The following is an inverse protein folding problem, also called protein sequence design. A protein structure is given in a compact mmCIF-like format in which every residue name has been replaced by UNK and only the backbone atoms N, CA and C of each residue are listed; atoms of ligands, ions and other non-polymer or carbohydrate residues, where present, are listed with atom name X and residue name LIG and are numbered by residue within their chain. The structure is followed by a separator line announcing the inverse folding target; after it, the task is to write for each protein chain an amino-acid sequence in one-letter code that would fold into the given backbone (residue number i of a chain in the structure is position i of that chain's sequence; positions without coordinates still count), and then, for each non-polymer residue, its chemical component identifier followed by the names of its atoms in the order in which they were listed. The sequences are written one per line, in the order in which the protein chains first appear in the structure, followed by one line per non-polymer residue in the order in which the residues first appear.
data_IF_813196556145
#
_entry.id   IF_813196556145
#
_cell.length_a   1.000
_cell.length_b   1.000
_cell.length_c   1.000
_cell.angle_alpha   90.00
_cell.angle_beta   90.00
_cell.angle_gamma   90.00
#
_symmetry.space_group_name_H-M   'P 1'
#
loop_
_entity.id
_entity.type
_entity.pdbx_description
1 polymer ?
#
# COMPACT_ATOMS: atom_id res chain seq x y z
N UNK A 1 -56.12 52.73 10.34
CA UNK A 1 -55.37 52.24 9.48
C UNK A 1 -54.21 52.10 10.06
N UNK A 2 -54.09 50.12 10.24
CA UNK A 2 -52.81 49.58 10.95
C UNK A 2 -51.87 49.47 9.89
N UNK A 3 -50.85 49.86 9.52
CA UNK A 3 -49.72 49.55 8.89
C UNK A 3 -49.06 48.33 9.27
N UNK A 4 -49.00 46.96 8.39
CA UNK A 4 -48.49 45.32 8.39
C UNK A 4 -47.10 45.75 7.47
N UNK A 5 -45.90 46.05 8.71
CA UNK A 5 -44.86 45.92 7.45
C UNK A 5 -44.44 43.95 7.56
N UNK A 6 -44.45 43.68 6.49
CA UNK A 6 -44.04 42.73 6.39
C UNK A 6 -42.71 42.48 6.24
N UNK A 7 -41.76 41.69 7.26
CA UNK A 7 -40.56 41.24 6.89
C UNK A 7 -40.42 40.03 5.98
N UNK A 8 -39.90 40.34 4.97
CA UNK A 8 -38.83 39.39 3.84
C UNK A 8 -38.33 38.69 4.50
N UNK A 9 -38.12 37.51 5.08
CA UNK A 9 -36.55 37.29 5.48
C UNK A 9 -36.22 36.10 4.63
N UNK A 10 -34.38 36.90 3.91
CA UNK A 10 -34.15 36.59 2.68
C UNK A 10 -33.65 35.89 3.40
N UNK A 11 -33.92 33.65 3.16
CA UNK A 11 -33.04 32.26 3.54
C UNK A 11 -31.69 32.81 2.64
N UNK A 12 -30.90 33.70 3.13
CA UNK A 12 -29.65 32.92 2.36
C UNK A 12 -29.05 31.82 2.57
N UNK A 13 -29.29 30.53 1.81
CA UNK A 13 -28.83 29.42 1.62
C UNK A 13 -27.39 29.74 1.42
N UNK A 14 -26.33 29.89 2.40
CA UNK A 14 -25.10 29.62 1.33
C UNK A 14 -24.96 28.70 1.73
N UNK A 15 -24.87 28.19 0.52
CA UNK A 15 -24.28 26.60 -0.22
C UNK A 15 -22.71 26.45 0.43
N UNK A 16 -22.48 26.60 1.57
CA UNK A 16 -20.89 26.02 2.08
C UNK A 16 -20.77 25.25 0.89
N UNK A 17 -19.18 25.76 0.28
CA UNK A 17 -18.61 24.38 -0.84
C UNK A 17 -18.47 23.48 0.63
N UNK A 18 -19.20 22.10 -0.37
CA UNK A 18 -18.46 20.83 0.43
C UNK A 18 -16.99 20.92 0.32
N UNK A 19 -15.86 21.06 1.30
CA UNK A 19 -14.92 20.74 1.58
C UNK A 19 -14.67 19.59 1.15
N UNK A 20 -13.78 19.13 0.04
CA UNK A 20 -13.23 18.08 -0.30
C UNK A 20 -12.65 17.61 0.78
N UNK A 21 -13.32 15.98 1.39
CA UNK A 21 -12.81 15.86 2.50
C UNK A 21 -11.55 15.25 2.73
N UNK A 22 -11.02 15.10 0.94
CA UNK A 22 -9.62 14.75 0.65
C UNK A 22 -8.62 15.58 0.74
N UNK A 23 -8.81 16.68 2.10
CA UNK A 23 -7.35 17.15 2.62
C UNK A 23 -7.02 16.86 4.06
N UNK A 24 -8.05 15.78 4.48
CA UNK A 24 -7.61 14.65 5.41
C UNK A 24 -6.37 13.74 5.78
N UNK A 25 -6.08 13.21 4.66
CA UNK A 25 -5.02 12.60 4.43
C UNK A 25 -3.94 12.93 4.57
N UNK A 26 -3.53 14.14 4.82
CA UNK A 26 -2.38 14.99 4.35
C UNK A 26 -1.84 16.29 5.04
N UNK A 27 -1.83 16.73 5.59
CA UNK A 27 -1.67 18.23 6.40
C UNK A 27 -0.18 19.05 5.83
N UNK A 28 -0.12 19.68 5.68
CA UNK A 28 0.99 20.56 5.86
C UNK A 28 1.17 21.04 7.17
N UNK A 29 2.27 20.89 7.30
CA UNK A 29 3.04 21.53 8.80
C UNK A 29 3.72 22.44 8.65
N UNK A 30 4.01 23.37 9.92
CA UNK A 30 4.68 25.13 9.66
C UNK A 30 5.77 24.56 8.84
N UNK A 31 6.39 23.74 8.77
CA UNK A 31 7.93 23.86 7.90
C UNK A 31 7.47 23.43 6.42
N UNK A 32 5.82 23.64 6.67
CA UNK A 32 6.06 23.13 4.47
C UNK A 32 5.68 21.44 4.29
N UNK A 33 5.96 20.55 5.61
CA UNK A 33 5.96 19.30 5.17
C UNK A 33 4.72 18.96 5.50
N UNK A 34 4.12 17.73 4.45
CA UNK A 34 2.83 17.19 4.34
C UNK A 34 3.28 16.09 5.36
N UNK A 35 2.28 15.17 5.99
CA UNK A 35 2.04 14.44 7.17
C UNK A 35 0.44 13.71 6.79
N UNK A 36 0.31 12.46 7.51
CA UNK A 36 -0.52 11.94 7.46
C UNK A 36 -1.36 12.06 8.44
N UNK A 37 -2.86 12.03 8.15
CA UNK A 37 -4.07 12.69 9.06
C UNK A 37 -4.80 11.63 8.91
N UNK A 38 -5.08 11.09 10.32
CA UNK A 38 -6.19 10.18 10.50
C UNK A 38 -7.51 10.93 10.52
N UNK A 39 -8.50 10.73 9.96
CA UNK A 39 -10.10 10.99 10.44
C UNK A 39 -11.02 9.62 10.40
N UNK A 40 -11.11 9.65 12.08
CA UNK A 40 -11.72 8.52 12.52
C UNK A 40 -13.17 8.78 12.28
N UNK A 41 -13.91 9.86 11.86
CA UNK A 41 -15.78 9.76 11.39
C UNK A 41 -15.80 9.18 9.71
N UNK A 42 -14.83 9.29 9.02
CA UNK A 42 -14.67 8.99 7.52
C UNK A 42 -15.43 7.70 7.34
N UNK A 43 -16.57 7.90 6.01
CA UNK A 43 -17.23 6.37 5.39
C UNK A 43 -16.53 6.14 4.44
N UNK A 44 -15.54 4.75 4.91
CA UNK A 44 -14.36 4.08 4.07
C UNK A 44 -14.87 4.16 2.50
N UNK A 45 -16.33 3.52 2.05
CA UNK A 45 -16.08 3.08 1.16
C UNK A 45 -16.55 4.46 0.22
N UNK A 46 -16.75 5.75 0.45
CA UNK A 46 -16.77 7.03 0.37
C UNK A 46 -15.39 6.86 -1.21
N UNK A 47 -14.41 6.71 -0.09
CA UNK A 47 -13.08 7.19 -1.25
C UNK A 47 -12.98 5.93 -2.45
N UNK A 48 -13.41 4.56 -2.31
CA UNK A 48 -13.69 3.74 -3.51
C UNK A 48 -14.32 4.23 -4.80
N UNK A 49 -15.77 4.70 -4.37
CA UNK A 49 -16.80 5.34 -5.17
C UNK A 49 -15.41 6.30 -6.53
N UNK A 50 -15.30 7.43 -5.48
CA UNK A 50 -14.12 8.66 -6.79
C UNK A 50 -13.52 7.92 -7.52
N UNK A 51 -12.38 6.45 -6.90
CA UNK A 51 -11.37 6.60 -7.66
C UNK A 51 -11.08 6.05 -9.40
N UNK A 52 -10.41 6.62 -9.65
CA UNK A 52 -10.16 5.94 -11.25
C UNK A 52 -9.77 4.83 -11.26
N UNK A 53 -8.70 4.44 -10.98
CA UNK A 53 -7.39 3.39 -11.03
C UNK A 53 -7.94 2.19 -10.15
N UNK A 54 -7.56 2.89 -8.26
CA UNK A 54 -8.31 1.73 -7.74
C UNK A 54 -9.42 1.56 -6.97
N UNK A 55 -10.69 0.93 -8.31
CA UNK A 55 -11.90 0.61 -8.17
C UNK A 55 -11.96 -0.38 -7.33
N UNK A 56 -13.07 -0.71 -6.39
CA UNK A 56 -13.17 -1.45 -6.01
C UNK A 56 -13.30 -2.99 -6.37
N UNK A 57 -13.51 -4.61 -6.81
CA UNK A 57 -12.94 -5.42 -6.94
C UNK A 57 -11.90 -5.07 -8.01
N UNK A 58 -10.98 -4.29 -7.97
CA UNK A 58 -9.95 -4.09 -9.26
C UNK A 58 -9.00 -5.02 -8.46
N UNK A 59 -8.39 -5.51 -8.87
CA UNK A 59 -7.15 -6.52 -8.84
C UNK A 59 -5.49 -6.55 -9.32
N UNK A 60 -4.52 -6.46 -8.67
CA UNK A 60 -3.27 -6.03 -9.70
C UNK A 60 -2.51 -6.81 -8.72
N UNK A 61 -1.70 -7.77 -9.98
CA UNK A 61 -0.85 -8.85 -9.70
C UNK A 61 1.00 -8.33 -9.87
N UNK A 62 1.24 -8.25 -8.71
CA UNK A 62 2.51 -8.32 -8.69
C UNK A 62 3.36 -9.51 -8.44
N UNK A 63 4.94 -9.10 -9.20
CA UNK A 63 6.16 -10.18 -9.12
C UNK A 63 7.10 -9.07 -8.47
N UNK A 64 7.75 -9.40 -7.30
CA UNK A 64 8.73 -8.80 -7.15
C UNK A 64 9.89 -10.34 -6.95
N UNK A 65 11.08 -9.14 -6.92
CA UNK A 65 12.30 -9.78 -6.72
C UNK A 65 13.26 -9.36 -5.44
N UNK A 66 14.25 -10.43 -4.80
CA UNK A 66 14.60 -9.49 -3.59
C UNK A 66 16.30 -9.99 -3.77
N UNK A 67 16.99 -8.77 -3.65
CA UNK A 67 18.68 -8.82 -3.74
C UNK A 67 19.11 -8.40 -2.28
N UNK A 68 19.65 -9.26 -1.86
CA UNK A 68 20.34 -9.21 -0.60
C UNK A 68 21.46 -8.13 -0.44
N UNK A 69 22.13 -7.53 0.49
CA UNK A 69 23.41 -6.49 0.52
C UNK A 69 24.37 -6.27 -0.95
N UNK A 70 24.08 -7.44 -0.54
CA UNK A 70 26.11 -7.85 -1.81
C UNK A 70 25.43 -8.30 -3.37
N UNK A 71 23.95 -8.21 -3.25
CA UNK A 71 23.41 -7.85 -4.73
C UNK A 71 23.21 -9.36 -5.43
N UNK A 72 22.72 -10.20 -4.51
CA UNK A 72 22.57 -11.98 -4.68
C UNK A 72 21.29 -12.23 -4.74
N UNK A 73 20.39 -12.51 -5.81
CA UNK A 73 18.89 -12.33 -5.48
C UNK A 73 18.76 -14.16 -4.96
N UNK A 74 17.75 -13.67 -3.70
CA UNK A 74 17.30 -14.50 -2.54
C UNK A 74 15.73 -14.55 -2.80
N UNK A 75 14.96 -16.09 -2.40
CA UNK A 75 13.74 -16.17 -2.56
C UNK A 75 12.70 -16.49 -1.45
N UNK A 76 11.86 -16.07 -1.02
CA UNK A 76 10.89 -16.70 -0.09
C UNK A 76 10.48 -17.58 -0.24
N UNK A 77 10.28 -18.63 0.85
CA UNK A 77 9.83 -19.83 0.62
C UNK A 77 8.58 -19.87 1.55
N UNK A 78 7.86 -20.71 1.46
CA UNK A 78 6.62 -20.76 2.47
C UNK A 78 7.05 -22.45 2.83
N UNK A 79 6.57 -23.11 4.21
CA UNK A 79 6.51 -23.91 4.38
C UNK A 79 5.13 -24.59 5.52
N UNK A 80 4.14 -25.91 4.56
CA UNK A 80 3.18 -26.46 5.18
C UNK A 80 3.54 -27.02 6.46
N UNK A 81 2.87 -26.53 7.75
CA UNK A 81 3.28 -27.88 8.80
C UNK A 81 1.84 -28.81 9.01
N UNK A 82 1.70 -29.65 8.86
CA UNK A 82 0.37 -30.69 9.08
C UNK A 82 0.13 -30.70 10.30
N UNK A 83 -0.58 -30.31 10.86
CA UNK A 83 -1.90 -30.27 12.30
C UNK A 83 -2.75 -31.37 11.83
N UNK A 84 -2.92 -32.07 13.51
CA UNK A 84 -4.41 -33.00 13.69
C UNK A 84 -5.07 -32.06 14.36
N UNK A 85 -6.15 -31.96 13.40
CA UNK A 85 -7.61 -31.44 13.82
C UNK A 85 -8.29 -32.89 14.99
N UNK A 86 -9.15 -32.28 15.83
CA UNK A 86 -10.25 -33.53 15.83
C UNK A 86 -11.38 -32.66 15.86
N UNK A 87 -12.69 -33.74 15.62
CA UNK A 87 -13.74 -33.21 15.64
C UNK A 87 -14.95 -34.63 16.09
N UNK A 88 -15.57 -33.97 17.00
CA UNK A 88 -16.34 -35.15 17.44
C UNK A 88 -17.70 -34.98 16.72
N UNK A 89 -17.77 -36.14 16.67
CA UNK A 89 -19.00 -37.17 15.61
C UNK A 89 -20.55 -36.59 16.79
N UNK A 90 -21.43 -36.68 15.79
CA UNK A 90 -23.09 -36.64 16.49
C UNK A 90 -22.78 -38.23 17.85
N UNK A 91 -22.36 -39.09 17.60
CA UNK A 91 -22.52 -40.00 18.05
C UNK A 91 -21.32 -40.06 19.28
N UNK A 92 -20.64 -39.29 19.28
CA UNK A 92 -19.62 -38.43 20.44
C UNK A 92 -18.20 -39.33 19.85
N UNK A 93 -17.93 -40.30 19.00
CA UNK A 93 -16.60 -40.66 18.50
C UNK A 93 -15.53 -39.26 18.32
N UNK A 94 -14.48 -39.48 18.20
CA UNK A 94 -13.63 -38.54 17.87
C UNK A 94 -12.94 -38.47 16.49
N UNK A 95 -13.47 -38.12 15.60
CA UNK A 95 -12.64 -38.51 13.93
C UNK A 95 -11.39 -37.45 14.01
N UNK A 96 -10.02 -37.91 13.03
CA UNK A 96 -9.38 -37.13 13.47
C UNK A 96 -9.09 -36.99 11.86
N UNK A 97 -8.90 -35.65 11.55
CA UNK A 97 -8.18 -35.46 10.60
C UNK A 97 -6.76 -34.03 10.35
N UNK A 98 -6.24 -34.44 9.22
CA UNK A 98 -5.21 -33.62 9.18
C UNK A 98 -5.60 -32.35 8.12
N UNK A 99 -5.17 -31.17 9.03
CA UNK A 99 -5.51 -29.91 8.45
C UNK A 99 -3.55 -29.52 8.04
N UNK A 100 -3.93 -28.14 7.75
CA UNK A 100 -2.44 -27.91 7.30
C UNK A 100 -2.73 -26.22 7.68
N UNK A 101 -1.72 -25.92 9.12
CA UNK A 101 -1.81 -24.90 9.67
C UNK A 101 -0.62 -24.00 8.82
N UNK A 102 -0.89 -22.38 8.42
CA UNK A 102 0.01 -21.73 7.92
C UNK A 102 0.89 -21.16 8.48
N UNK A 103 1.53 -21.62 9.49
CA UNK A 103 2.76 -21.21 10.53
C UNK A 103 4.14 -21.19 9.18
N UNK A 104 3.64 -19.87 7.99
CA UNK A 104 4.45 -19.77 7.17
C UNK A 104 5.56 -18.65 7.91
N UNK A 105 6.76 -19.80 7.98
CA UNK A 105 8.19 -18.75 7.75
C UNK A 105 8.10 -18.26 6.45
N UNK A 106 7.72 -17.00 6.36
CA UNK A 106 7.73 -15.83 5.53
C UNK A 106 9.16 -15.05 5.48
N UNK A 107 9.63 -15.84 6.71
CA UNK A 107 10.99 -14.86 7.43
C UNK A 107 12.32 -15.33 6.38
N UNK A 108 12.14 -16.65 6.24
CA UNK A 108 13.92 -16.94 4.91
C UNK A 108 13.91 -16.64 3.57
N UNK A 109 15.02 -15.89 3.52
CA UNK A 109 15.08 -16.17 2.26
C UNK A 109 16.62 -17.46 1.83
N UNK A 110 16.01 -17.16 0.78
CA UNK A 110 16.63 -18.91 0.26
C UNK A 110 17.44 -18.50 -1.24
N UNK A 111 18.64 -19.35 -1.09
CA UNK A 111 19.20 -19.10 -2.32
C UNK A 111 18.61 -20.43 -3.40
N UNK A 112 17.75 -21.30 -3.06
CA UNK A 112 16.91 -22.02 -4.15
C UNK A 112 15.87 -21.31 -4.56
N UNK A 113 15.70 -21.77 -5.89
CA UNK A 113 14.39 -20.84 -7.01
C UNK A 113 12.80 -21.95 -6.33
N UNK A 114 13.39 -23.30 -6.51
CA UNK A 114 12.24 -23.85 -6.34
C UNK A 114 11.22 -23.67 -5.03
N UNK A 115 9.74 -23.77 -5.48
CA UNK A 115 9.22 -23.32 -4.45
C UNK A 115 9.10 -21.75 -4.03
N UNK A 116 9.63 -20.82 -4.57
CA UNK A 116 9.55 -19.72 -4.22
C UNK A 116 7.90 -18.97 -4.13
N UNK A 117 7.84 -17.97 -3.12
CA UNK A 117 6.87 -16.72 -3.24
C UNK A 117 7.32 -15.52 -4.07
N UNK A 118 7.00 -15.35 -5.16
CA UNK A 118 7.51 -14.09 -6.13
C UNK A 118 6.48 -13.30 -6.37
N UNK A 119 5.73 -13.72 -6.04
CA UNK A 119 4.19 -12.94 -6.60
C UNK A 119 2.88 -12.37 -5.68
N UNK A 120 2.50 -11.32 -5.44
CA UNK A 120 1.15 -10.99 -4.49
C UNK A 120 0.14 -10.62 -5.49
N UNK A 121 -0.61 -10.58 -5.20
CA UNK A 121 -2.12 -9.88 -5.32
C UNK A 121 -2.98 -8.81 -4.51
N UNK A 122 -2.71 -7.95 -4.68
CA UNK A 122 -3.91 -6.17 -4.15
C UNK A 122 -5.15 -6.40 -4.73
N UNK A 123 -5.68 -6.27 -3.63
CA UNK A 123 -7.43 -6.73 -4.35
C UNK A 123 -8.02 -4.78 -3.51
N UNK A 124 -8.61 -4.06 -4.47
CA UNK A 124 -9.43 -3.42 -4.13
C UNK A 124 -10.38 -3.63 -3.21
N UNK A 125 -10.82 -3.04 -1.96
CA UNK A 125 -12.04 -3.66 -1.12
C UNK A 125 -12.85 -2.75 -1.22
N UNK A 126 -14.47 -3.20 -1.09
CA UNK A 126 -15.27 -2.15 -0.49
C UNK A 126 -15.31 -2.19 1.01
N UNK A 127 -15.12 -1.11 1.81
CA UNK A 127 -15.09 -1.28 3.55
C UNK A 127 -16.21 -1.38 4.12
N UNK A 128 -17.60 -1.36 3.25
CA UNK A 128 -19.03 -1.97 3.70
C UNK A 128 -19.08 -3.22 4.39
N UNK A 129 -18.31 -4.01 3.12
CA UNK A 129 -18.30 -5.52 3.58
C UNK A 129 -17.54 -6.01 4.96
N UNK A 130 -16.57 -4.67 5.01
CA UNK A 130 -15.62 -5.17 6.04
C UNK A 130 -16.21 -4.65 7.58
N UNK A 131 -16.06 -5.02 8.64
CA UNK A 131 -16.35 -4.11 9.81
C UNK A 131 -15.10 -2.99 10.17
N UNK A 132 -14.46 -2.70 9.44
CA UNK A 132 -13.17 -1.69 9.73
C UNK A 132 -14.00 -0.30 9.54
N UNK A 133 -14.63 0.47 10.51
CA UNK A 133 -15.15 1.66 10.15
C UNK A 133 -14.13 2.67 10.56
N UNK A 134 -13.06 2.48 10.73
CA UNK A 134 -11.92 3.71 11.12
C UNK A 134 -11.11 3.77 10.22
N UNK A 135 -11.48 3.64 8.97
CA UNK A 135 -9.97 3.63 7.68
C UNK A 135 -11.04 4.59 7.20
N UNK A 136 -9.89 5.83 6.52
CA UNK A 136 -10.38 6.54 5.94
C UNK A 136 -9.66 6.74 4.31
N UNK A 137 -9.06 5.57 4.02
CA UNK A 137 -8.92 5.15 2.91
C UNK A 137 -9.37 4.38 2.16
N UNK A 138 -8.70 4.33 0.93
CA UNK A 138 -9.58 2.87 0.13
C UNK A 138 -9.00 1.71 0.44
N UNK A 139 -9.60 0.71 0.93
CA UNK A 139 -8.96 -0.64 1.47
C UNK A 139 -8.08 -1.49 0.62
N UNK A 140 -7.03 -1.88 0.60
CA UNK A 140 -6.39 -2.45 0.04
C UNK A 140 -5.80 -3.68 0.77
N UNK A 141 -6.69 -5.00 0.05
CA UNK A 141 -5.93 -6.38 0.47
C UNK A 141 -4.97 -7.26 0.34
N UNK A 142 -3.73 -7.54 0.50
CA UNK A 142 -2.72 -7.63 -0.29
C UNK A 142 -2.81 -10.01 0.02
N UNK A 143 -2.67 -10.36 -1.16
CA UNK A 143 -2.35 -12.03 -1.02
C UNK A 143 -0.88 -12.46 -1.71
N UNK A 144 -0.09 -13.44 -0.62
CA UNK A 144 0.61 -13.86 -1.56
C UNK A 144 -0.34 -15.14 -2.74
N UNK A 145 0.34 -14.84 -3.57
CA UNK A 145 0.23 -16.54 -4.59
C UNK A 145 0.93 -17.46 -4.75
N UNK A 146 0.70 -18.25 -4.32
CA UNK A 146 1.88 -20.24 -4.47
C UNK A 146 0.95 -20.56 -5.90
N UNK A 147 1.88 -21.20 -6.30
CA UNK A 147 1.62 -22.16 -7.22
C UNK A 147 1.03 -23.44 -7.55
N UNK A 148 0.81 -23.73 -6.39
CA UNK A 148 -0.44 -24.97 -6.05
C UNK A 148 -1.90 -24.46 -5.85
N UNK A 149 -2.47 -25.50 -5.72
CA UNK A 149 -3.97 -25.54 -5.68
C UNK A 149 -4.33 -24.01 -4.38
N UNK A 150 -3.48 -24.30 -3.81
CA UNK A 150 -3.99 -23.17 -2.22
C UNK A 150 -3.50 -21.82 -2.64
N UNK A 151 -3.89 -21.23 -4.50
CA UNK A 151 -3.40 -20.35 -4.77
C UNK A 151 -3.69 -18.47 -4.12
N UNK A 152 -3.78 -18.85 -3.07
CA UNK A 152 -4.66 -17.42 -2.07
C UNK A 152 -4.40 -17.27 -1.02
N UNK A 153 -3.02 -16.60 0.17
CA UNK A 153 -3.84 -16.51 1.22
C UNK A 153 -3.41 -14.71 1.83
N UNK A 154 -4.49 -14.29 2.20
CA UNK A 154 -4.81 -12.90 3.23
C UNK A 154 -4.19 -12.92 3.75
N UNK A 155 -3.17 -12.35 3.75
CA UNK A 155 -1.79 -11.50 5.01
C UNK A 155 -2.43 -9.99 5.59
N UNK A 156 -2.74 -9.18 4.76
CA UNK A 156 -2.77 -7.70 5.62
C UNK A 156 -3.98 -7.12 4.70
N UNK A 157 -4.53 -5.49 5.52
CA UNK A 157 -4.77 -4.63 4.64
C UNK A 157 -4.06 -3.69 4.92
N UNK A 158 -4.24 -2.73 4.05
CA UNK A 158 -3.75 -1.52 3.99
C UNK A 158 -4.59 -0.48 3.46
N UNK A 159 -4.19 0.89 3.46
CA UNK A 159 -4.89 1.75 2.60
C UNK A 159 -4.16 2.83 1.35
N UNK A 160 -5.03 2.78 0.40
CA UNK A 160 -4.78 4.00 -0.50
C UNK A 160 -5.62 5.08 -0.79
N UNK A 161 -4.79 5.65 -0.95
CA UNK A 161 -5.60 7.50 -1.38
C UNK A 161 -5.35 7.95 -2.44
N UNK A 162 -6.74 7.66 -3.32
CA UNK A 162 -6.78 8.25 -4.73
C UNK A 162 -7.98 9.45 -4.89
N UNK A 163 -7.22 10.73 -5.39
CA UNK A 163 -7.83 11.56 -5.61
C UNK A 163 -7.04 12.44 -6.57
N UNK A 164 -8.18 14.07 -7.02
CA UNK A 164 -7.66 14.73 -7.61
C UNK A 164 -6.53 15.44 -7.99
N UNK A 165 -5.51 15.36 -6.44
CA UNK A 165 -4.54 16.30 -5.89
C UNK A 165 -3.25 15.07 -5.53
N UNK A 166 -3.70 13.69 -5.10
CA UNK A 166 -2.62 12.73 -5.06
C UNK A 166 -3.32 11.23 -5.32
N UNK A 167 -2.32 10.74 -5.63
CA UNK A 167 -2.39 9.26 -5.67
C UNK A 167 -1.28 8.63 -4.77
N UNK A 168 -1.34 7.63 -3.50
CA UNK A 168 -0.35 6.96 -2.88
C UNK A 168 -0.99 5.76 -2.60
N UNK A 169 -0.17 4.82 -2.27
CA UNK A 169 -0.45 3.85 -1.59
C UNK A 169 0.36 3.02 -0.41
N UNK A 170 0.15 2.50 0.30
CA UNK A 170 1.05 1.81 1.35
C UNK A 170 1.43 0.44 0.48
N UNK A 171 3.00 0.15 0.62
CA UNK A 171 3.31 -0.93 0.23
C UNK A 171 3.12 -2.14 0.36
N UNK A 172 3.02 -3.35 0.38
CA UNK A 172 3.44 -4.80 0.95
C UNK A 172 4.00 -4.29 2.54
N UNK A 173 3.13 -4.94 3.28
CA UNK A 173 4.23 -5.02 4.30
C UNK A 173 4.67 -6.08 5.09
N UNK A 174 3.88 -7.40 4.55
CA UNK A 174 4.24 -9.02 4.98
C UNK A 174 5.17 -9.74 5.05
N UNK A 175 5.81 -9.88 5.97
CA UNK A 175 6.89 -11.19 5.65
C UNK A 175 8.05 -9.81 5.21
N UNK A 176 8.76 -10.66 4.58
CA UNK A 176 10.21 -9.84 3.81
C UNK A 176 9.89 -8.40 3.59
N UNK A 177 8.41 -8.13 3.13
CA UNK A 177 8.12 -6.93 2.53
C UNK A 177 7.87 -6.12 3.62
N UNK A 178 8.44 -6.30 4.98
CA UNK A 178 7.84 -5.99 5.77
C UNK A 178 9.30 -4.38 5.95
N UNK A 179 10.29 -4.84 5.60
CA UNK A 179 11.29 -4.10 5.35
C UNK A 179 10.58 -2.10 4.67
N UNK A 180 9.85 -2.36 3.65
CA UNK A 180 9.49 -1.52 2.79
C UNK A 180 8.84 -0.32 3.59
N UNK A 181 8.17 -0.67 5.19
CA UNK A 181 7.28 0.33 5.63
C UNK A 181 8.90 1.74 6.00
N UNK A 182 10.04 1.56 5.88
CA UNK A 182 11.18 2.24 6.03
C UNK A 182 11.43 2.93 4.38
N UNK A 183 10.49 2.48 3.90
CA UNK A 183 10.80 2.99 2.39
C UNK A 183 9.69 4.14 1.96
N UNK A 184 10.23 5.21 0.97
CA UNK A 184 9.19 5.75 -0.04
C UNK A 184 8.29 5.16 0.03
N UNK A 185 7.30 5.51 0.37
CA UNK A 185 5.96 4.75 -0.62
C UNK A 185 5.55 5.43 -2.07
N UNK A 186 5.35 4.27 -2.75
CA UNK A 186 4.85 5.00 -3.83
C UNK A 186 3.52 6.24 -3.89
N UNK A 187 4.20 7.36 -4.27
CA UNK A 187 3.22 8.90 -4.31
C UNK A 187 3.44 9.55 -5.62
N UNK A 188 2.25 9.84 -6.02
CA UNK A 188 2.56 10.98 -7.21
C UNK A 188 1.30 11.75 -6.90
N UNK A 189 2.12 13.35 -6.78
CA UNK A 189 1.23 14.36 -6.76
C UNK A 189 0.55 15.33 -8.33
N UNK A 190 -0.86 15.49 -8.50
CA UNK A 190 -0.97 16.19 -9.60
C UNK A 190 -1.20 17.76 -9.50
N UNK A 191 -1.09 18.46 -10.30
CA UNK A 191 -0.83 18.08 -11.51
C UNK A 191 0.67 17.47 -11.88
N UNK A 192 0.70 16.58 -13.13
CA UNK A 192 2.00 15.67 -13.31
C UNK A 192 2.98 16.67 -13.87
N UNK A 193 4.21 17.19 -13.44
CA UNK A 193 4.84 17.83 -14.73
C UNK A 193 6.18 17.68 -14.42
N UNK A 194 7.32 17.39 -15.48
CA UNK A 194 8.96 16.89 -14.72
C UNK A 194 9.37 18.32 -14.10
N UNK A 195 10.27 17.90 -13.37
CA UNK A 195 10.73 18.51 -12.15
C UNK A 195 9.92 18.78 -10.92
N UNK A 196 8.49 18.71 -10.98
CA UNK A 196 7.55 18.76 -9.76
C UNK A 196 8.28 18.26 -8.71
N UNK A 197 8.26 18.91 -7.56
CA UNK A 197 9.06 17.97 -6.21
C UNK A 197 7.87 18.53 -4.86
N UNK A 198 7.55 17.61 -3.84
CA UNK A 198 6.95 17.44 -2.62
C UNK A 198 7.70 16.78 -1.68
N UNK A 199 7.32 16.90 -0.46
CA UNK A 199 7.75 16.23 0.81
C UNK A 199 6.54 16.03 1.55
N UNK A 200 6.89 14.39 2.26
CA UNK A 200 5.78 14.14 3.18
C UNK A 200 6.40 13.47 4.42
N UNK A 201 6.22 13.20 5.83
CA UNK A 201 6.83 12.65 6.41
C UNK A 201 5.51 11.69 7.73
N UNK A 202 6.12 10.73 7.89
CA UNK A 202 5.53 9.66 8.57
C UNK A 202 6.13 9.39 10.10
N UNK A 203 5.41 8.73 11.18
CA UNK A 203 5.81 8.60 12.17
C UNK A 203 6.35 6.68 12.09
N UNK A 204 7.09 6.24 12.65
CA UNK A 204 7.22 4.75 12.18
C UNK A 204 7.58 4.41 13.60
N UNK A 205 7.34 3.05 14.38
CA UNK A 205 7.77 2.89 15.82
C UNK A 205 8.23 1.72 15.52
N UNK A 206 9.32 1.38 16.48
CA UNK A 206 10.03 -0.24 16.76
C UNK A 206 9.42 -0.96 16.01
N UNK A 207 8.10 -1.23 16.17
CA UNK A 207 7.72 -2.76 15.65
C UNK A 207 7.92 -3.19 14.19
N UNK A 208 8.04 -2.36 13.67
CA UNK A 208 8.95 -2.34 12.36
C UNK A 208 10.21 -2.66 11.90
N UNK A 209 11.04 -2.94 13.62
CA UNK A 209 12.38 -3.01 13.32
C UNK A 209 12.55 -4.70 13.30
N UNK A 210 13.48 -4.91 12.45
CA UNK A 210 13.90 -6.17 12.42
C UNK A 210 15.40 -6.57 12.39
N UNK A 211 15.12 -7.39 12.84
CA UNK A 211 17.27 -8.09 12.79
C UNK A 211 17.54 -8.49 11.81
N UNK A 212 17.04 -8.79 10.59
CA UNK A 212 17.65 -8.65 9.33
C UNK A 212 18.08 -7.88 8.40
N UNK A 213 17.47 -6.71 8.89
CA UNK A 213 17.86 -5.22 8.18
C UNK A 213 17.78 -4.35 9.25
N UNK A 214 17.18 -3.34 10.53
CA UNK A 214 17.52 -2.75 11.22
C UNK A 214 16.61 -3.13 12.37
N UNK A 215 17.06 -2.82 13.78
CA UNK A 215 16.48 -2.70 14.93
C UNK A 215 16.88 -1.15 15.73
N UNK A 216 15.39 -0.62 16.30
CA UNK A 216 15.71 0.65 16.69
C UNK A 216 14.69 1.10 17.93
N UNK A 217 14.87 1.44 18.88
CA UNK A 217 14.24 2.22 20.30
C UNK A 217 13.11 3.05 19.71
N UNK A 218 12.05 3.12 20.13
CA UNK A 218 10.88 4.35 19.85
C UNK A 218 10.45 4.32 18.85
N UNK A 219 10.14 5.62 19.07
CA UNK A 219 9.51 6.38 17.20
C UNK A 219 10.74 6.98 16.51
N UNK A 220 10.53 6.59 15.30
CA UNK A 220 11.34 7.70 13.93
C UNK A 220 10.77 8.59 13.30
N UNK A 221 11.05 9.82 12.87
CA UNK A 221 10.40 10.11 11.97
C UNK A 221 10.90 10.31 10.67
N UNK A 222 10.21 9.47 9.67
CA UNK A 222 10.93 9.20 8.48
C UNK A 222 10.25 10.72 7.66
N UNK A 223 11.87 11.13 6.88
CA UNK A 223 11.06 11.95 6.52
C UNK A 223 11.25 11.89 4.41
N UNK A 224 10.18 12.55 3.76
CA UNK A 224 10.51 11.91 2.36
C UNK A 224 10.55 13.53 1.69
N UNK A 225 11.12 13.00 0.32
CA UNK A 225 11.04 13.71 -0.31
C UNK A 225 10.94 12.86 -1.86
N UNK A 226 10.13 13.25 -3.01
CA UNK A 226 10.13 12.93 -4.30
C UNK A 226 10.31 13.77 -5.05
N UNK A 227 10.39 13.50 -6.30
CA UNK A 227 10.33 14.71 -7.77
C UNK A 227 10.26 13.71 -8.74
N UNK A 228 9.48 14.33 -9.46
CA UNK A 228 8.77 13.44 -11.31
C UNK A 228 10.10 13.77 -12.27
N UNK A 229 11.04 12.81 -12.33
CA UNK A 229 12.36 12.99 -13.26
C UNK A 229 11.69 12.60 -14.80
N UNK A 230 10.68 11.88 -15.16
CA UNK A 230 10.39 11.73 -16.32
C UNK A 230 8.97 11.74 -16.33
N UNK A 231 8.26 12.36 -17.69
CA UNK A 231 6.88 12.08 -17.95
C UNK A 231 6.15 11.46 -19.00
N UNK A 232 7.38 10.65 -19.36
CA UNK A 232 6.96 9.88 -20.62
C UNK A 232 8.18 8.26 -21.18
N UNK A 233 8.37 7.87 -19.85
CA UNK A 233 9.34 6.58 -19.91
C UNK A 233 9.00 5.51 -20.13
N UNK A 234 9.40 4.08 -21.17
CA UNK A 234 8.78 3.50 -21.57
C UNK A 234 9.39 2.03 -20.22
N UNK A 235 8.03 1.42 -19.93
CA UNK A 235 8.30 0.35 -18.66
C UNK A 235 7.53 -1.21 -19.32
N UNK A 236 8.56 -2.30 -19.95
CA UNK A 236 8.44 -3.13 -20.44
C UNK A 236 7.68 -4.32 -18.94
N UNK A 237 6.44 -4.86 -19.60
CA UNK A 237 5.76 -5.29 -18.43
C UNK A 237 5.32 -6.54 -19.03
N UNK A 238 4.84 -7.60 -18.75
CA UNK A 238 3.93 -8.66 -19.03
C UNK A 238 2.61 -8.26 -20.14
N UNK A 239 2.56 -7.10 -19.55
CA UNK A 239 1.35 -6.37 -20.25
C UNK A 239 1.48 -5.47 -21.44
N UNK A 240 2.35 -5.46 -21.87
CA UNK A 240 2.95 -4.63 -22.89
C UNK A 240 4.13 -3.51 -22.14
N UNK A 241 4.20 -2.52 -23.54
CA UNK A 241 5.29 -1.58 -23.45
C UNK A 241 4.92 -0.03 -22.66
N UNK A 242 4.31 0.34 -21.73
CA UNK A 242 3.66 1.05 -21.10
C UNK A 242 4.50 2.46 -21.08
N UNK A 243 3.86 3.69 -21.72
CA UNK A 243 4.08 4.94 -21.42
C UNK A 243 4.07 5.45 -19.76
N UNK A 244 4.99 5.98 -19.10
CA UNK A 244 4.97 5.96 -17.67
C UNK A 244 5.33 7.61 -16.84
N UNK A 245 5.40 7.97 -16.09
CA UNK A 245 6.05 8.84 -15.40
C UNK A 245 7.07 8.31 -14.16
N UNK A 246 8.03 8.74 -14.35
CA UNK A 246 9.31 8.34 -13.11
C UNK A 246 9.21 8.99 -12.32
N UNK A 247 8.88 8.88 -11.22
CA UNK A 247 9.53 9.38 -9.63
C UNK A 247 10.47 8.87 -9.16
N UNK A 248 11.26 9.43 -8.74
CA UNK A 248 12.55 9.50 -7.82
C UNK A 248 11.92 10.13 -6.59
N UNK A 249 12.38 8.97 -5.35
CA UNK A 249 12.09 9.70 -4.32
C UNK A 249 13.33 8.98 -2.82
N UNK A 250 13.19 9.73 -1.67
CA UNK A 250 14.55 9.68 -0.70
C UNK A 250 13.51 9.86 0.63
N UNK A 251 13.80 8.72 0.96
CA UNK A 251 13.53 8.31 2.76
C UNK A 251 14.49 9.05 3.72
N UNK A 252 14.66 9.87 4.66
CA UNK A 252 15.55 9.86 5.19
C UNK A 252 15.23 9.84 6.87
N UNK A 253 15.67 9.16 8.37
CA UNK A 253 15.30 9.46 9.19
C UNK A 253 16.66 9.62 10.08
N UNK A 254 16.83 9.09 11.54
CA UNK A 254 17.86 8.64 12.21
C UNK A 254 18.27 7.46 12.18
N UNK A 255 17.98 6.38 11.63
CA UNK A 255 18.24 5.14 11.52
C UNK A 255 18.98 5.22 10.02
N UNK A 256 19.04 5.75 9.24
CA UNK A 256 19.64 5.80 7.66
C UNK A 256 18.56 6.46 6.57
N UNK A 257 19.12 6.10 5.54
CA UNK A 257 17.91 6.27 4.23
C UNK A 257 17.78 5.54 3.37
N UNK A 258 16.85 5.38 2.52
CA UNK A 258 16.35 4.71 1.75
C UNK A 258 15.66 5.43 0.46
N UNK A 259 15.52 4.58 -0.59
CA UNK A 259 14.87 5.13 -1.98
C UNK A 259 14.18 4.68 -2.54
N UNK A 260 13.62 5.17 -3.34
CA UNK A 260 12.50 4.55 -4.23
C UNK A 260 12.42 5.23 -5.81
N UNK A 261 12.46 4.26 -6.62
CA UNK A 261 12.25 4.79 -8.23
C UNK A 261 10.65 3.75 -8.53
N UNK A 262 9.87 4.98 -8.53
CA UNK A 262 8.47 4.22 -9.15
C UNK A 262 7.81 4.79 -10.42
N UNK A 263 7.10 4.06 -11.05
CA UNK A 263 6.89 4.37 -12.56
C UNK A 263 5.26 4.15 -12.11
N UNK A 264 4.92 5.29 -12.72
CA UNK A 264 3.10 5.46 -12.70
C UNK A 264 2.68 5.41 -13.92
N UNK A 265 1.75 4.85 -14.44
CA UNK A 265 0.78 4.98 -15.51
C UNK A 265 -0.58 4.83 -15.35
N UNK A 266 -1.28 6.24 -16.18
CA UNK A 266 -2.39 6.94 -15.42
C UNK A 266 -3.66 5.92 -15.92
N UNK A 267 -3.81 4.34 -16.12
CA UNK A 267 -4.32 3.71 -16.67
C UNK A 267 -4.13 2.46 -15.51
N UNK A 268 -3.29 1.93 -15.02
CA UNK A 268 -2.83 0.91 -13.93
C UNK A 268 -2.31 1.52 -12.88
N UNK A 269 -2.21 2.82 -12.29
CA UNK A 269 -0.77 3.00 -11.44
C UNK A 269 0.46 2.73 -11.21
N UNK A 270 0.19 2.44 -10.14
CA UNK A 270 2.19 2.15 -10.09
C UNK A 270 2.26 0.43 -10.57
N UNK A 271 3.08 0.61 -11.94
CA UNK A 271 3.63 -0.65 -12.82
C UNK A 271 4.78 -1.13 -11.87
N UNK A 272 5.52 -0.58 -11.79
CA UNK A 272 6.87 -0.44 -11.43
C UNK A 272 7.52 0.30 -10.32
N UNK A 273 8.38 -0.52 -8.95
CA UNK A 273 9.15 0.18 -8.14
C UNK A 273 10.17 -0.49 -8.00
N UNK A 274 11.48 0.38 -7.67
CA UNK A 274 12.74 -0.23 -7.46
C UNK A 274 12.58 0.10 -5.97
N UNK A 275 13.28 -0.31 -5.37
CA UNK A 275 13.52 0.18 -3.98
C UNK A 275 15.02 -0.12 -3.35
N UNK A 276 15.28 0.58 -2.80
CA UNK A 276 16.64 0.25 -1.79
C UNK A 276 16.47 0.71 -0.27
N UNK A 277 16.35 -0.85 0.41
CA UNK A 277 15.87 -0.63 1.57
C UNK A 277 17.27 -0.06 2.32
N UNK A 278 17.14 -0.05 4.14
CA UNK A 278 17.83 -0.10 4.71
C UNK A 278 19.35 -0.47 5.35
N UNK A 279 19.13 -1.69 4.73
CA UNK A 279 20.26 -2.78 5.15
C UNK A 279 20.98 -2.65 3.99
N UNK A 280 20.98 -1.86 2.69
CA UNK A 280 21.14 -1.91 1.08
C UNK A 280 20.73 -2.96 0.15
N UNK A 281 20.09 -3.83 0.75
CA UNK A 281 18.91 -5.03 0.26
C UNK A 281 17.97 -4.22 -1.11
N UNK A 282 17.75 -4.68 -2.22
CA UNK A 282 16.84 -4.14 -2.92
C UNK A 282 15.50 -5.33 -3.27
N UNK A 283 14.63 -4.43 -3.56
CA UNK A 283 13.18 -4.97 -3.73
C UNK A 283 12.95 -4.31 -4.88
N UNK A 284 13.08 -5.19 -6.02
CA UNK A 284 11.89 -4.57 -7.28
C UNK A 284 10.80 -5.08 -7.36
N UNK A 285 9.75 -4.46 -8.04
CA UNK A 285 8.06 -5.09 -8.23
C UNK A 285 7.60 -4.69 -9.24
N UNK A 286 6.99 -5.54 -9.90
CA UNK A 286 6.38 -5.18 -11.54
C UNK A 286 5.07 -5.43 -11.25
N UNK A 287 4.18 -4.74 -11.62
CA UNK A 287 3.25 -5.28 -12.21
C UNK A 287 3.25 -6.23 -13.74
N UNK A 288 2.15 -7.34 -13.08
CA UNK A 288 2.14 -8.18 -14.37
C UNK A 288 0.87 -8.73 -14.96
N UNK A 289 -0.42 -8.34 -14.24
CA UNK A 289 -1.69 -8.89 -14.54
C UNK A 289 -2.67 -8.04 -13.79
N UNK A 290 -3.72 -7.71 -14.24
CA UNK A 290 -4.84 -7.03 -13.76
C UNK A 290 -6.22 -7.98 -14.24
N UNK A 291 -7.21 -7.42 -13.73
CA UNK A 291 -8.71 -8.09 -13.94
C UNK A 291 -9.23 -7.34 -14.77
N UNK A 292 -8.99 -6.29 -15.06
CA UNK A 292 -9.45 -5.16 -15.65
C UNK A 292 -8.72 -4.79 -16.80
#
# INVERSE_FOLDING_TARGET
MKNLITIAILTVCACLPAFSQNTEYSRSGKDGVWFEVRNDTANPCRYTEDNKIYQAERKFTFRFHYYDPQGIERYMRYERIPKQGYELTETGDTNTYTYYDADFSFSDVFDAKDSCINRYEVEVLCTAKHSRKDYDQTVEAFYFLFDDQWSRWPLSYSGIVENERNLWMHPNRDCLLQVLELNPFPYIQYPIKKGKTWKWRLTIGSQWGDERWKTWDGLIVNKYKYKITDTNCEVVTPMGTLSCVKVEAIAQSRIGKTRLTAYYNDTYGFVKMDNTNIDGSRIEIKLVETNF
#
